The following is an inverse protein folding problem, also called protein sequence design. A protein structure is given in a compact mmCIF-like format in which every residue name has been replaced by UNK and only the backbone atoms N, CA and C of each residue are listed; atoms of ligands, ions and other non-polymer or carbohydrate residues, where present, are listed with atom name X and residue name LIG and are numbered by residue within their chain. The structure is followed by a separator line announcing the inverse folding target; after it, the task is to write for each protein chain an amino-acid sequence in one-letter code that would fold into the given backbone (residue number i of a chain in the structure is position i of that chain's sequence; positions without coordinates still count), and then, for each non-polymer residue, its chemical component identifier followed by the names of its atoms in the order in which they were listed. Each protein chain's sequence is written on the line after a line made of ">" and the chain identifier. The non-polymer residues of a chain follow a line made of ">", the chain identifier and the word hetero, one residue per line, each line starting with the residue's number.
data_IF_632700796562
#
_entry.id   IF_632700796562
#
_cell.length_a   1.000
_cell.length_b   1.000
_cell.length_c   1.000
_cell.angle_alpha   90.00
_cell.angle_beta   90.00
_cell.angle_gamma   90.00
#
_symmetry.space_group_name_H-M   'P 1'
#
loop_
_entity.id
_entity.type
_entity.pdbx_description
1 polymer ?
#
# COMPACT_ATOMS: atom_id res chain seq x y z
N UNK A 1 2.03 -14.39 28.99
CA UNK A 1 2.68 -13.32 28.13
C UNK A 1 1.26 -12.70 27.12
N UNK A 2 1.67 -11.66 26.74
CA UNK A 2 0.44 -10.65 26.45
C UNK A 2 0.42 -10.16 24.95
N UNK A 3 1.32 -11.28 24.13
CA UNK A 3 1.80 -10.71 22.74
C UNK A 3 1.01 -11.59 22.04
N UNK A 4 0.13 -11.46 21.21
CA UNK A 4 -0.80 -12.09 20.10
C UNK A 4 -0.41 -12.33 19.02
N UNK A 5 0.40 -11.38 18.50
CA UNK A 5 0.64 -11.13 17.29
C UNK A 5 1.54 -10.39 16.71
N UNK A 6 2.26 -10.42 15.89
CA UNK A 6 3.17 -9.39 14.79
C UNK A 6 2.70 -8.08 14.04
N UNK A 7 2.57 -7.13 13.89
CA UNK A 7 2.64 -6.51 12.94
C UNK A 7 3.91 -6.33 11.73
N UNK A 8 4.50 -6.51 10.88
CA UNK A 8 5.36 -6.43 10.21
C UNK A 8 5.63 -4.92 9.19
N UNK A 9 6.53 -4.28 9.74
CA UNK A 9 6.96 -2.98 9.05
C UNK A 9 5.72 -2.27 9.02
N UNK A 10 5.34 -1.17 8.33
CA UNK A 10 4.28 -0.27 8.24
C UNK A 10 4.36 0.17 7.13
N UNK A 11 2.73 0.20 6.32
CA UNK A 11 2.86 1.09 5.25
C UNK A 11 3.52 1.06 4.07
N UNK A 12 3.84 -0.20 3.53
CA UNK A 12 5.07 -0.36 2.50
C UNK A 12 4.03 -0.07 1.39
N UNK A 13 5.30 0.77 0.49
CA UNK A 13 4.34 1.30 -0.90
C UNK A 13 3.64 2.45 -0.44
N UNK A 14 3.48 2.93 0.62
CA UNK A 14 2.74 4.12 0.59
C UNK A 14 3.25 5.64 0.35
N UNK A 15 4.64 5.65 0.94
CA UNK A 15 4.93 7.12 0.47
C UNK A 15 5.63 6.92 -0.90
N UNK A 16 6.15 5.65 -1.07
CA UNK A 16 7.46 5.44 -2.00
C UNK A 16 6.97 4.30 -3.04
N UNK A 17 6.90 3.96 -4.45
CA UNK A 17 6.50 3.04 -5.19
C UNK A 17 7.04 3.42 -6.09
N UNK A 18 8.32 3.95 -6.55
CA UNK A 18 9.11 4.43 -7.54
C UNK A 18 10.89 4.56 -7.46
N UNK A 19 11.33 3.54 -8.08
CA UNK A 19 12.51 2.87 -7.36
C UNK A 19 13.68 3.36 -9.12
N UNK A 20 14.44 4.30 -8.52
CA UNK A 20 15.63 4.49 -9.74
C UNK A 20 16.88 4.39 -9.56
N UNK A 21 17.19 4.08 -8.23
CA UNK A 21 18.77 3.37 -8.17
C UNK A 21 18.84 2.81 -8.94
N UNK A 22 20.70 3.08 -9.41
CA UNK A 22 21.53 1.92 -10.19
C UNK A 22 21.19 0.40 -9.94
N UNK A 23 21.07 -0.29 -8.69
CA UNK A 23 20.55 -1.33 -8.41
C UNK A 23 19.33 -1.91 -8.78
N UNK A 24 18.71 -0.69 -8.78
CA UNK A 24 17.14 -0.98 -8.84
C UNK A 24 16.74 -1.60 -10.30
N UNK A 25 17.04 -0.71 -11.42
CA UNK A 25 17.45 -1.31 -12.78
C UNK A 25 17.76 -2.11 -13.14
N UNK A 26 19.00 -2.63 -12.93
CA UNK A 26 20.08 -3.88 -12.65
C UNK A 26 18.74 -5.33 -11.99
N UNK A 27 18.49 -4.98 -10.71
CA UNK A 27 17.31 -5.94 -10.01
C UNK A 27 16.18 -6.16 -11.30
N UNK A 28 15.48 -4.89 -11.37
CA UNK A 28 14.70 -5.24 -13.02
C UNK A 28 14.95 -5.89 -13.77
N UNK A 29 16.34 -5.75 -14.85
CA UNK A 29 16.91 -6.49 -15.91
C UNK A 29 17.07 -7.87 -15.49
N UNK A 30 17.52 -8.20 -14.33
CA UNK A 30 17.67 -9.46 -14.08
C UNK A 30 16.01 -10.02 -13.93
N UNK A 31 14.91 -9.99 -13.30
CA UNK A 31 13.71 -10.45 -12.90
C UNK A 31 13.42 -10.47 -14.53
N UNK A 32 13.64 -9.44 -15.35
CA UNK A 32 12.93 -9.54 -16.83
C UNK A 32 14.02 -10.91 -17.89
N UNK A 33 14.84 -11.09 -17.39
CA UNK A 33 15.74 -11.96 -17.68
C UNK A 33 15.72 -12.92 -17.41
N UNK A 34 14.93 -13.59 -16.12
CA UNK A 34 14.64 -14.60 -15.98
C UNK A 34 13.35 -15.32 -16.26
N UNK A 35 12.30 -14.06 -16.84
CA UNK A 35 11.25 -14.12 -17.33
C UNK A 35 11.20 -14.18 -18.06
N UNK A 36 11.65 -14.03 -19.38
CA UNK A 36 11.53 -14.21 -20.78
C UNK A 36 12.32 -14.65 -21.31
N UNK A 37 13.95 -14.71 -20.59
CA UNK A 37 15.24 -15.57 -21.21
C UNK A 37 15.99 -14.64 -21.90
N UNK A 38 15.10 -14.25 -22.96
CA UNK A 38 16.23 -13.15 -24.17
C UNK A 38 15.59 -11.77 -24.53
N UNK A 39 16.57 -11.41 -25.27
CA UNK A 39 15.81 -9.93 -25.48
C UNK A 39 14.77 -9.98 -26.62
N UNK A 40 14.99 -11.02 -27.43
CA UNK A 40 14.39 -10.97 -28.39
C UNK A 40 12.87 -11.10 -28.05
N UNK A 41 12.91 -12.47 -26.83
CA UNK A 41 11.72 -12.99 -26.36
C UNK A 41 10.37 -11.39 -25.63
N UNK A 42 11.60 -10.48 -25.29
CA UNK A 42 11.15 -9.47 -24.24
C UNK A 42 10.55 -8.33 -25.28
N UNK A 43 11.30 -8.10 -26.05
CA UNK A 43 11.07 -7.69 -27.21
C UNK A 43 9.34 -7.63 -27.92
N UNK A 44 9.55 -9.43 -28.01
CA UNK A 44 8.44 -9.40 -28.94
C UNK A 44 6.96 -9.69 -27.87
N UNK A 45 7.25 -10.08 -26.41
CA UNK A 45 6.36 -9.64 -25.91
C UNK A 45 5.89 -8.15 -25.54
N UNK A 46 6.39 -7.45 -25.27
CA UNK A 46 6.40 -5.56 -25.24
C UNK A 46 6.13 -5.04 -26.69
N UNK A 47 5.97 -5.70 -27.68
CA UNK A 47 5.82 -5.07 -28.88
C UNK A 47 6.37 -3.91 -29.83
N UNK A 48 7.59 -3.87 -28.97
CA UNK A 48 8.74 -3.20 -29.16
C UNK A 48 9.19 -2.20 -30.95
N UNK A 49 8.72 -3.21 -31.73
CA UNK A 49 8.91 -2.47 -32.94
C UNK A 49 7.96 -1.20 -33.36
N UNK A 50 6.95 -1.16 -32.38
CA UNK A 50 6.14 0.30 -32.40
C UNK A 50 6.55 1.68 -31.97
N UNK A 51 7.10 2.52 -32.46
CA UNK A 51 7.75 3.18 -32.48
C UNK A 51 8.94 3.51 -32.25
N UNK A 52 10.21 2.32 -32.88
CA UNK A 52 11.00 1.91 -33.10
C UNK A 52 11.56 1.51 -31.33
N UNK A 53 11.15 1.20 -30.88
CA UNK A 53 11.52 0.92 -29.44
C UNK A 53 12.34 -0.56 -28.99
N UNK A 54 12.34 -1.32 -29.96
CA UNK A 54 13.23 -2.72 -29.78
C UNK A 54 14.13 -2.51 -29.25
N UNK A 55 14.55 -3.21 -28.11
CA UNK A 55 15.98 -3.22 -27.07
C UNK A 55 16.66 -4.20 -27.98
N UNK A 56 17.90 -3.15 -28.11
CA UNK A 56 19.33 -4.76 -28.63
C UNK A 56 20.34 -4.76 -27.63
N UNK A 57 20.40 -4.10 -26.54
CA UNK A 57 21.11 -4.57 -25.78
C UNK A 57 20.46 -4.40 -24.00
N UNK A 58 20.57 -5.28 -23.40
CA UNK A 58 19.91 -5.68 -21.97
C UNK A 58 20.30 -4.00 -21.02
N UNK A 59 21.28 -3.77 -20.99
CA UNK A 59 21.29 -2.09 -20.82
C UNK A 59 20.85 -1.06 -20.92
N UNK A 60 20.06 -0.96 -22.11
CA UNK A 60 18.66 -0.27 -22.62
C UNK A 60 17.57 -0.46 -21.75
N UNK A 61 17.62 -1.69 -20.84
CA UNK A 61 16.18 -1.85 -20.31
C UNK A 61 16.60 -1.32 -18.90
N UNK A 62 15.60 -0.75 -18.09
CA UNK A 62 15.34 0.01 -16.98
C UNK A 62 14.36 0.44 -16.22
N UNK A 63 13.96 0.86 -15.46
CA UNK A 63 12.55 1.13 -14.93
C UNK A 63 12.34 2.53 -15.67
N UNK A 64 10.70 2.92 -15.98
CA UNK A 64 10.55 3.83 -16.71
C UNK A 64 10.95 5.22 -15.90
N UNK A 65 11.27 6.07 -16.84
CA UNK A 65 11.81 7.24 -16.55
C UNK A 65 11.31 8.23 -17.13
N UNK A 66 10.95 9.48 -16.81
CA UNK A 66 10.15 10.85 -17.32
C UNK A 66 10.42 10.98 -19.24
N UNK A 67 9.54 11.32 -19.74
CA UNK A 67 9.79 11.15 -21.26
C UNK A 67 8.88 12.58 -21.60
N UNK A 68 9.39 13.25 -22.57
CA UNK A 68 8.65 14.51 -22.97
C UNK A 68 7.55 14.28 -23.56
N UNK A 69 7.13 12.83 -24.43
CA UNK A 69 5.99 12.55 -25.10
C UNK A 69 5.05 11.97 -23.47
N UNK A 70 5.07 11.93 -22.61
CA UNK A 70 4.86 10.91 -21.62
C UNK A 70 3.87 9.60 -21.71
N UNK A 71 4.46 9.00 -23.09
CA UNK A 71 4.16 7.89 -23.50
C UNK A 71 5.19 6.52 -23.48
N UNK A 72 4.92 5.85 -21.88
CA UNK A 72 5.93 4.95 -21.26
C UNK A 72 4.91 3.60 -22.55
N UNK A 73 5.43 2.71 -22.85
CA UNK A 73 5.16 1.38 -22.99
C UNK A 73 4.34 0.41 -21.95
N UNK A 74 2.56 0.36 -22.18
CA UNK A 74 2.25 -0.16 -21.36
C UNK A 74 2.27 -1.68 -20.73
N UNK A 75 3.27 -2.29 -21.42
CA UNK A 75 3.33 -3.66 -21.41
C UNK A 75 4.43 -3.40 -19.99
N UNK A 76 5.55 -2.97 -20.51
CA UNK A 76 6.81 -2.54 -19.60
C UNK A 76 6.20 -1.67 -18.31
N UNK A 77 4.78 -0.97 -18.52
CA UNK A 77 4.76 -0.14 -17.13
C UNK A 77 4.18 -1.39 -16.21
N UNK A 78 3.40 -2.48 -16.82
CA UNK A 78 3.01 -3.80 -16.03
C UNK A 78 4.07 -4.37 -15.51
N UNK A 79 4.76 -4.35 -16.23
CA UNK A 79 6.59 -5.42 -15.88
C UNK A 79 6.62 -5.07 -14.66
N UNK A 80 7.30 -3.57 -14.67
CA UNK A 80 7.60 -2.83 -13.53
C UNK A 80 6.71 -2.49 -12.35
N UNK A 81 5.36 -2.42 -12.46
CA UNK A 81 4.46 -2.35 -11.30
C UNK A 81 4.51 -4.21 -10.64
N UNK A 82 4.54 -5.65 -11.44
CA UNK A 82 5.19 -6.47 -10.92
C UNK A 82 6.38 -6.72 -9.74
N UNK A 83 7.23 -6.14 -10.76
CA UNK A 83 8.61 -6.18 -10.19
C UNK A 83 8.73 -5.32 -9.13
N UNK A 84 8.07 -4.37 -8.75
CA UNK A 84 7.70 -3.40 -7.45
C UNK A 84 7.44 -4.42 -6.69
N UNK A 85 5.77 -4.98 -6.73
CA UNK A 85 5.02 -5.89 -5.76
C UNK A 85 5.86 -7.01 -5.36
N UNK A 86 6.73 -7.50 -6.27
CA UNK A 86 7.09 -8.62 -6.02
C UNK A 86 8.55 -8.60 -4.87
N UNK A 87 9.25 -7.33 -4.91
CA UNK A 87 10.17 -6.83 -4.57
C UNK A 87 10.04 -6.46 -2.90
N UNK A 88 8.85 -5.78 -2.74
CA UNK A 88 8.29 -5.79 -1.67
C UNK A 88 7.42 -6.55 -0.65
N UNK A 89 6.91 -7.75 -1.11
CA UNK A 89 6.46 -8.92 -0.83
C UNK A 89 7.86 -9.76 -0.53
N UNK A 90 8.63 -9.82 -1.38
CA UNK A 90 10.01 -10.45 -0.97
C UNK A 90 10.40 -9.89 0.64
N UNK A 91 10.65 -8.44 0.44
CA UNK A 91 11.38 -7.44 1.59
C UNK A 91 9.85 -8.13 2.96
N UNK A 92 8.65 -8.08 2.63
CA UNK A 92 8.13 -8.38 4.29
C UNK A 92 8.09 -9.75 4.26
N UNK A 93 8.53 -10.94 2.89
CA UNK A 93 8.61 -12.34 3.67
C UNK A 93 10.14 -12.25 4.25
N UNK A 94 11.02 -11.95 4.03
CA UNK A 94 12.05 -12.18 5.08
C UNK A 94 12.07 -12.07 6.39
N UNK A 95 11.02 -10.59 6.93
CA UNK A 95 10.88 -10.39 8.16
C UNK A 95 9.57 -11.36 8.80
N UNK A 96 8.64 -11.44 7.41
CA UNK A 96 7.48 -13.38 7.97
C UNK A 96 8.24 -14.22 7.94
N UNK A 97 9.53 -14.80 7.40
CA UNK A 97 9.83 -16.40 7.77
C UNK A 97 11.20 -16.08 8.71
N UNK A 98 11.34 -14.85 9.54
CA UNK A 98 11.96 -14.68 10.77
C UNK A 98 11.42 -15.05 11.93
N UNK A 99 10.38 -14.39 11.97
CA UNK A 99 9.34 -14.39 13.03
C UNK A 99 8.55 -15.78 13.08
N UNK A 100 8.17 -16.05 11.96
CA UNK A 100 7.57 -18.12 12.02
C UNK A 100 8.50 -18.66 12.18
N UNK A 101 9.63 -18.54 12.56
CA UNK A 101 10.65 -19.37 13.36
C UNK A 101 10.73 -18.95 14.77
N UNK A 102 10.27 -18.26 15.35
CA UNK A 102 10.36 -17.80 16.93
C UNK A 102 8.95 -17.32 17.49
N UNK A 103 7.74 -17.27 16.46
CA UNK A 103 6.70 -17.08 17.42
C UNK A 103 6.06 -18.87 17.90
N UNK A 104 5.07 -18.25 18.62
CA UNK A 104 4.55 -19.23 19.30
C UNK A 104 3.03 -19.53 17.80
N UNK A 105 2.69 -21.12 18.01
CA UNK A 105 2.02 -21.05 16.54
C UNK A 105 0.18 -20.13 16.56
N UNK A 106 -0.15 -20.07 17.97
CA UNK A 106 -1.54 -19.04 18.34
C UNK A 106 -0.95 -17.24 17.95
N UNK A 107 0.51 -17.07 17.61
CA UNK A 107 0.96 -15.66 17.40
C UNK A 107 0.14 -15.46 15.63
N UNK A 108 -0.29 -14.34 15.21
CA UNK A 108 -0.12 -14.26 13.72
C UNK A 108 0.48 -13.32 13.40
N UNK A 109 0.65 -12.70 11.97
CA UNK A 109 1.51 -12.08 11.39
C UNK A 109 0.33 -11.12 10.28
N UNK A 110 0.73 -10.02 10.36
CA UNK A 110 0.13 -9.49 9.64
C UNK A 110 0.73 -7.85 9.12
N UNK A 111 0.72 -7.26 8.51
CA UNK A 111 0.80 -5.67 7.73
C UNK A 111 -0.14 -5.05 7.75
N UNK A 112 0.08 -3.83 7.64
CA UNK A 112 -0.99 -2.54 7.46
C UNK A 112 -0.91 -2.31 6.04
N UNK A 113 -2.05 -1.69 5.92
CA UNK A 113 -1.84 -1.50 3.90
C UNK A 113 -3.27 -1.29 3.00
N UNK A 114 -2.49 -2.07 1.86
CA UNK A 114 -3.47 -1.90 0.68
C UNK A 114 -3.15 -0.66 -0.11
N UNK A 115 -1.16 -0.18 0.12
CA UNK A 115 -1.18 0.62 -0.97
C UNK A 115 -0.81 0.11 -2.07
N UNK A 116 -0.64 1.41 -3.12
CA UNK A 116 -0.67 0.85 -4.18
C UNK A 116 0.99 0.38 -5.18
N UNK A 117 0.63 -0.39 -6.22
CA UNK A 117 1.51 -1.49 -6.45
C UNK A 117 2.04 -2.24 -5.54
N UNK A 118 1.36 -2.98 -5.09
CA UNK A 118 1.44 -4.11 -4.62
C UNK A 118 0.31 -5.59 -4.65
N UNK A 119 0.88 -6.42 -4.85
CA UNK A 119 -0.35 -7.49 -5.38
C UNK A 119 -0.55 -8.36 -3.66
N UNK A 120 -1.59 -7.16 -2.77
CA UNK A 120 -2.25 -7.36 -1.35
C UNK A 120 -2.44 -9.25 -1.33
N UNK A 121 -3.78 -9.69 -2.81
CA UNK A 121 -3.97 -10.90 -2.89
C UNK A 121 -2.71 -12.11 -2.16
N UNK A 122 -1.59 -12.09 -3.44
CA UNK A 122 -0.72 -12.62 -2.84
C UNK A 122 0.36 -12.27 -2.23
N UNK A 123 0.59 -11.37 -1.66
CA UNK A 123 1.26 -10.69 -0.03
C UNK A 123 0.64 -11.64 0.99
N UNK A 124 -0.82 -11.55 0.55
CA UNK A 124 -1.97 -12.29 2.24
C UNK A 124 -1.17 -13.53 1.92
N UNK A 125 -1.73 -14.52 0.97
CA UNK A 125 -1.34 -15.97 0.44
C UNK A 125 -0.44 -16.40 0.84
N UNK A 126 0.69 -15.93 0.75
CA UNK A 126 2.05 -16.16 1.00
C UNK A 126 2.91 -16.16 2.44
N UNK A 127 2.64 -14.71 2.74
CA UNK A 127 3.45 -14.00 3.89
C UNK A 127 2.44 -14.07 5.18
N UNK A 128 1.66 -13.12 5.14
CA UNK A 128 0.43 -12.98 6.33
C UNK A 128 -0.64 -14.25 6.44
N UNK A 129 -1.00 -13.91 8.17
CA UNK A 129 -1.77 -14.61 8.41
C UNK A 129 -3.14 -13.87 7.76
N UNK A 130 -3.36 -12.37 7.78
CA UNK A 130 -4.57 -11.50 7.29
C UNK A 130 -3.78 -10.44 7.63
N UNK A 131 -4.74 -9.78 6.31
CA UNK A 131 -3.96 -8.23 6.44
C UNK A 131 -4.67 -7.36 7.46
N UNK A 132 -4.54 -5.86 7.35
CA UNK A 132 -4.34 -5.25 7.94
C UNK A 132 -5.00 -3.65 7.44
N UNK A 133 -5.68 -3.10 7.77
CA UNK A 133 -6.15 -2.05 6.99
C UNK A 133 -5.89 -0.68 8.06
N UNK A 134 -5.87 0.67 7.68
CA UNK A 134 -5.24 1.73 8.20
C UNK A 134 -6.47 2.73 7.43
N UNK A 135 -7.77 3.20 8.90
CA UNK A 135 -8.75 4.02 8.25
C UNK A 135 -9.06 5.37 8.89
N UNK A 136 -8.98 6.01 7.97
CA UNK A 136 -8.55 7.69 8.05
C UNK A 136 -9.75 8.06 7.05
N UNK A 137 -11.05 7.99 7.88
CA UNK A 137 -12.36 8.50 7.15
C UNK A 137 -12.26 10.07 6.49
N UNK A 138 -11.51 11.22 7.48
CA UNK A 138 -11.13 12.41 7.01
C UNK A 138 -10.59 12.93 5.93
N UNK A 139 -9.37 11.66 5.12
CA UNK A 139 -8.85 12.04 4.36
C UNK A 139 -9.60 12.05 2.65
N UNK A 140 -11.45 11.73 2.88
CA UNK A 140 -11.93 11.59 1.73
C UNK A 140 -12.61 12.89 1.75
N UNK A 141 -12.53 13.88 3.33
CA UNK A 141 -12.99 14.71 3.35
C UNK A 141 -11.93 16.21 3.28
N UNK A 142 -11.00 16.05 2.91
CA UNK A 142 -9.63 17.07 3.20
C UNK A 142 -10.10 18.24 2.18
N UNK A 143 -9.81 19.28 2.86
CA UNK A 143 -10.65 20.62 2.37
C UNK A 143 -9.33 20.77 1.39
N UNK A 144 -8.56 20.76 1.28
CA UNK A 144 -7.71 21.76 -0.38
C UNK A 144 -8.35 21.32 -1.37
N UNK A 145 -9.25 22.21 -2.15
CA UNK A 145 -9.14 22.94 -3.32
C UNK A 145 -10.75 21.70 -4.01
N UNK A 146 -11.42 20.54 -3.43
CA UNK A 146 -12.45 20.25 -3.32
C UNK A 146 -13.85 20.84 -3.03
N UNK A 147 -14.37 21.82 -3.66
CA UNK A 147 -15.89 21.75 -3.42
C UNK A 147 -16.63 20.28 -3.80
N UNK A 148 -16.62 19.69 -2.69
CA UNK A 148 -17.39 18.50 -2.66
C UNK A 148 -18.62 19.22 -3.23
N UNK A 149 -18.62 18.09 -4.31
CA UNK A 149 -19.84 18.02 -5.92
C UNK A 149 -21.15 17.36 -4.34
N UNK A 150 -22.33 18.04 -4.29
CA UNK A 150 -23.13 16.66 -3.75
C UNK A 150 -23.68 15.60 -4.42
N UNK A 151 -22.76 15.50 -5.83
CA UNK A 151 -22.70 13.63 -6.39
C UNK A 151 -21.71 12.99 -6.40
N UNK A 152 -20.36 14.01 -5.35
CA UNK A 152 -18.99 13.45 -5.04
C UNK A 152 -19.98 12.15 -4.13
N UNK A 153 -19.34 11.00 -4.19
CA UNK A 153 -19.60 9.27 -3.60
C UNK A 153 -18.60 9.21 -2.43
N UNK A 154 -17.57 10.49 -2.18
CA UNK A 154 -16.55 10.60 -1.30
C UNK A 154 -16.96 10.13 0.08
N UNK A 155 -17.82 9.83 0.77
CA UNK A 155 -18.63 9.63 2.01
C UNK A 155 -19.06 7.97 2.15
N UNK A 156 -18.94 7.34 1.01
CA UNK A 156 -18.84 5.81 0.79
C UNK A 156 -17.08 5.10 0.46
N UNK A 157 -16.44 6.38 0.52
CA UNK A 157 -15.48 5.67 0.00
C UNK A 157 -14.57 4.48 1.07
N UNK A 158 -14.88 5.25 2.66
CA UNK A 158 -14.71 4.06 3.77
C UNK A 158 -15.30 2.98 3.53
N UNK A 159 -16.43 3.20 3.10
CA UNK A 159 -17.37 1.55 2.92
C UNK A 159 -16.75 0.70 1.68
N UNK A 160 -15.83 1.21 0.68
CA UNK A 160 -15.45 0.50 -0.41
C UNK A 160 -14.08 0.16 0.03
N UNK A 161 -13.06 0.76 0.34
CA UNK A 161 -12.00 0.20 1.44
C UNK A 161 -11.67 -0.83 1.97
N UNK A 162 -12.99 -1.07 3.23
CA UNK A 162 -13.36 -1.89 3.83
C UNK A 162 -13.54 -2.78 3.22
N UNK A 163 -14.59 -3.07 2.39
CA UNK A 163 -15.20 -4.00 1.44
C UNK A 163 -13.72 -4.61 0.72
N UNK A 164 -12.87 -3.79 0.02
CA UNK A 164 -11.79 -4.07 -0.67
C UNK A 164 -10.72 -4.60 0.05
N UNK A 165 -10.85 -4.56 1.53
CA UNK A 165 -9.52 -4.99 2.22
C UNK A 165 -9.85 -6.33 2.60
N UNK A 166 -11.69 -7.04 3.00
CA UNK A 166 -12.46 -8.12 2.62
C UNK A 166 -12.43 -8.88 1.59
N UNK A 167 -12.16 -8.43 0.66
CA UNK A 167 -11.74 -8.96 -0.54
C UNK A 167 -10.04 -9.59 -0.57
N UNK A 168 -9.65 -9.00 -0.10
CA UNK A 168 -7.96 -9.24 0.11
C UNK A 168 -7.97 -10.38 0.88
N UNK A 169 -8.69 -10.11 2.16
CA UNK A 169 -8.54 -10.82 3.50
C UNK A 169 -9.79 -11.34 4.30
N UNK A 170 -10.15 -12.59 3.96
CA UNK A 170 -11.30 -12.97 4.73
C UNK A 170 -11.44 -12.38 6.21
N UNK A 171 -10.39 -12.61 6.80
CA UNK A 171 -10.10 -11.85 8.58
C UNK A 171 -9.59 -10.49 8.11
N UNK A 172 -9.54 -9.22 8.38
CA UNK A 172 -9.21 -8.46 8.89
C UNK A 172 -9.14 -7.70 10.36
N UNK A 173 -8.19 -6.74 10.55
CA UNK A 173 -8.48 -6.06 11.32
C UNK A 173 -8.17 -4.20 11.01
N UNK A 174 -8.58 -3.35 11.53
CA UNK A 174 -7.86 -2.11 11.88
C UNK A 174 -6.97 -1.87 12.56
N UNK A 175 -5.96 -1.42 11.69
CA UNK A 175 -4.30 -1.23 12.48
C UNK A 175 -4.46 0.37 13.12
N UNK A 176 -4.78 0.91 12.07
CA UNK A 176 -4.64 2.22 12.38
C UNK A 176 -5.86 2.89 12.47
N UNK A 177 -7.20 3.08 13.22
CA UNK A 177 -8.70 4.14 13.26
C UNK A 177 -7.87 5.21 13.55
N UNK A 178 -8.71 6.12 12.99
CA UNK A 178 -8.35 7.67 13.27
C UNK A 178 -9.44 8.08 14.81
N UNK A 179 -8.47 8.49 15.61
CA UNK A 179 -9.10 8.69 16.98
C UNK A 179 -9.26 10.30 16.85
N UNK A 180 -9.11 11.42 16.29
CA UNK A 180 -9.45 12.80 16.70
C UNK A 180 -9.08 13.57 15.20
N UNK A 181 -9.23 14.96 15.05
CA UNK A 181 -8.06 15.83 14.03
C UNK A 181 -7.17 15.10 13.95
N UNK A 182 -6.69 15.47 12.10
CA UNK A 182 -5.51 14.72 11.77
C UNK A 182 -4.76 15.72 10.99
N UNK A 183 -3.08 15.42 11.20
CA UNK A 183 -2.68 16.46 9.80
C UNK A 183 -1.25 16.36 10.28
N UNK A 184 -0.67 16.26 9.33
CA UNK A 184 0.60 16.82 9.06
C UNK A 184 1.76 18.05 9.01
N UNK A 185 2.68 18.27 10.22
CA UNK A 185 3.45 19.73 9.84
C UNK A 185 2.26 20.77 10.51
N UNK A 186 1.85 21.52 9.18
CA UNK A 186 1.09 23.16 8.78
C UNK A 186 0.13 22.29 8.22
N UNK A 187 -0.57 21.04 8.05
CA UNK A 187 -1.72 20.61 7.14
C UNK A 187 -3.04 20.97 8.49
N UNK A 188 -3.54 21.85 8.83
CA UNK A 188 -4.91 21.89 9.65
C UNK A 188 -5.73 21.90 8.99
N UNK A 189 -6.08 21.53 7.80
CA UNK A 189 -7.02 21.69 6.71
C UNK A 189 -7.91 20.41 6.55
N UNK A 190 -7.78 19.16 8.39
CA UNK A 190 -8.69 18.24 8.15
C UNK A 190 -9.59 18.56 9.34
N UNK A 191 -10.81 18.31 8.75
CA UNK A 191 -11.90 19.19 9.84
C UNK A 191 -11.95 18.26 11.01
N UNK A 192 -12.33 18.62 12.24
CA UNK A 192 -12.56 17.75 13.23
C UNK A 192 -13.51 16.94 13.11
N UNK A 193 -13.39 15.61 13.82
CA UNK A 193 -14.94 14.92 13.26
C UNK A 193 -15.79 15.25 14.47
N UNK A 194 -17.12 14.92 13.98
CA UNK A 194 -18.26 15.62 14.63
C UNK A 194 -18.48 14.51 16.01
N UNK A 195 -19.25 15.20 16.92
CA UNK A 195 -19.63 14.49 18.11
C UNK A 195 -20.48 13.32 17.36
N UNK A 196 -19.85 11.55 17.94
CA UNK A 196 -20.39 10.52 17.45
C UNK A 196 -19.61 9.95 16.08
N UNK A 197 -18.67 10.80 14.85
CA UNK A 197 -18.34 10.03 13.93
C UNK A 197 -17.24 9.37 14.28
N UNK A 198 -16.67 9.00 15.41
CA UNK A 198 -15.58 7.96 15.80
C UNK A 198 -16.27 6.60 15.97
N UNK A 199 -17.07 6.82 16.76
CA UNK A 199 -18.04 5.92 16.78
C UNK A 199 -18.77 5.27 15.71
N UNK A 200 -18.91 6.15 15.62
CA UNK A 200 -19.88 5.63 13.64
C UNK A 200 -18.70 4.75 12.83
N UNK A 201 -17.72 5.64 12.79
CA UNK A 201 -16.18 4.41 12.18
C UNK A 201 -15.92 3.41 12.62
N UNK A 202 -15.69 3.58 13.87
CA UNK A 202 -15.51 2.07 14.28
C UNK A 202 -16.47 1.16 14.03
N UNK A 203 -17.94 1.51 14.62
CA UNK A 203 -19.03 0.01 14.11
C UNK A 203 -19.35 -0.07 12.64
N UNK A 204 -18.78 0.88 11.64
CA UNK A 204 -18.71 0.80 10.24
C UNK A 204 -17.59 0.28 10.31
N UNK A 205 -16.46 0.03 10.77
CA UNK A 205 -15.08 -1.22 10.35
C UNK A 205 -15.89 -2.30 10.89
N UNK A 206 -16.57 -2.64 11.98
CA UNK A 206 -16.94 -3.84 12.63
C UNK A 206 -18.16 -4.30 11.99
N UNK A 207 -18.86 -3.72 11.49
CA UNK A 207 -20.05 -4.40 10.12
C UNK A 207 -19.70 -4.68 9.29
N UNK A 208 -18.80 -4.22 8.67
CA UNK A 208 -18.03 -4.64 7.58
C UNK A 208 -17.14 -5.72 7.56
N UNK A 209 -16.86 -6.34 9.20
CA UNK A 209 -16.34 -7.57 9.46
C UNK A 209 -14.67 -7.26 9.97
N UNK A 210 -14.36 -5.94 10.75
CA UNK A 210 -13.34 -6.05 11.29
C UNK A 210 -13.20 -6.86 12.32
N UNK A 211 -12.01 -7.64 12.65
CA UNK A 211 -11.80 -8.49 14.25
C UNK A 211 -11.90 -8.17 15.26
N UNK A 212 -10.91 -6.89 14.86
CA UNK A 212 -10.63 -5.62 16.02
C UNK A 212 -10.53 -4.01 14.97
N UNK A 213 -10.58 -3.18 16.28
CA UNK A 213 -10.10 -1.73 16.18
C UNK A 213 -8.89 -1.17 17.23
N UNK A 214 -7.77 -0.60 16.78
CA UNK A 214 -6.86 -0.44 16.79
C UNK A 214 -6.86 1.49 16.85
N UNK A 215 -6.66 2.40 17.58
CA UNK A 215 -6.96 3.75 17.21
C UNK A 215 -5.53 4.15 16.98
N UNK A 216 -5.40 5.26 16.07
CA UNK A 216 -3.87 5.39 15.84
C UNK A 216 -4.30 6.95 16.79
N UNK A 217 -3.60 7.54 17.91
CA UNK A 217 -2.89 6.52 18.65
C UNK A 217 -3.50 6.98 20.34
N UNK A 218 -3.03 6.22 21.16
CA UNK A 218 -3.11 6.33 22.39
C UNK A 218 -3.27 7.67 22.91
N UNK A 219 -2.23 8.51 22.40
CA UNK A 219 -2.71 10.08 23.02
C UNK A 219 -1.54 11.04 22.05
N UNK A 220 -2.33 12.08 22.10
CA UNK A 220 -1.28 13.26 21.08
C UNK A 220 -0.01 12.98 21.35
N UNK A 221 0.94 13.45 20.18
CA UNK A 221 2.25 14.12 20.48
C UNK A 221 2.20 15.45 21.01
N UNK A 222 3.62 15.61 21.73
CA UNK A 222 3.56 17.50 21.96
C UNK A 222 4.48 18.18 21.34
N UNK A 223 5.63 17.33 20.48
CA UNK A 223 6.55 17.57 19.31
C UNK A 223 6.86 16.65 18.11
N UNK A 224 6.71 17.25 17.03
CA UNK A 224 7.57 16.02 16.30
C UNK A 224 6.39 16.69 14.59
N UNK A 225 6.72 14.93 14.07
CA UNK A 225 5.93 16.08 12.68
C UNK A 225 4.34 15.77 12.99
N UNK A 226 3.98 14.72 13.46
CA UNK A 226 2.44 14.23 14.14
C UNK A 226 2.23 14.87 14.59
N UNK A 227 2.59 15.88 15.33
CA UNK A 227 2.22 16.53 16.54
C UNK A 227 0.11 17.13 16.63
N UNK A 228 -0.35 17.19 15.74
CA UNK A 228 -1.40 17.28 14.98
C UNK A 228 -2.66 16.15 15.12
N UNK A 229 -1.93 15.15 15.03
CA UNK A 229 -2.88 13.75 15.16
C UNK A 229 -3.05 13.48 16.40
N UNK A 230 -4.65 13.59 16.65
CA UNK A 230 -4.53 13.69 18.10
C UNK A 230 -4.91 11.91 18.54
N UNK A 231 -4.54 11.71 19.39
CA UNK A 231 -5.37 10.21 20.20
C UNK A 231 -6.32 10.77 20.92
#
# INVERSE_FOLDING_TARGET
>A
PAIIGWQIDNEVNCETNSYHAPSDHEAFRKYLKEKYGTLENLNRAMGTTFWNQTYTDWEQVHLSRYTLANSNNPHMMLEEKRFISEAAINYIGIQADIIRKYRRPEQFITTNGLFGVLDNHKLVKEKLDFMTYDSYPNFAFAMEGSKLSPRSLRDRETSFNLAKTRSVSTRFGIMEQQSGPGGWNTRLLQPAPKPGQLRLWTFQSIAHGADFVSYFRWRTCTFGTEMYWHG
#
